data_IF_701639680811
#
_entry.id   IF_701639680811
#
_cell.length_a   1.000
_cell.length_b   1.000
_cell.length_c   1.000
_cell.angle_alpha   90.00
_cell.angle_beta   90.00
_cell.angle_gamma   90.00
#
_symmetry.space_group_name_H-M   'P 1'
#
loop_
_entity.id
_entity.type
_entity.pdbx_description
1 polymer ?
#
# COMPACT_ATOMS: atom_id res chain seq x y z
N UNK A 1 9.58 20.39 -30.76
CA UNK A 1 10.09 19.19 -30.02
C UNK A 1 9.40 18.25 -30.47
N UNK A 2 7.91 18.40 -30.39
CA UNK A 2 6.90 17.22 -30.69
C UNK A 2 7.37 15.87 -31.84
N UNK A 3 7.92 16.11 -32.86
CA UNK A 3 8.66 15.64 -33.68
C UNK A 3 10.30 14.42 -33.21
N UNK A 4 10.85 15.11 -32.19
CA UNK A 4 11.84 14.15 -32.16
C UNK A 4 11.36 12.56 -31.16
N UNK A 5 10.62 13.00 -30.29
CA UNK A 5 10.18 11.52 -29.86
C UNK A 5 9.58 10.62 -30.71
N UNK A 6 8.47 11.01 -31.49
CA UNK A 6 8.42 10.08 -32.70
C UNK A 6 9.05 9.25 -33.83
N UNK A 7 9.95 10.40 -34.17
CA UNK A 7 11.00 9.83 -35.01
C UNK A 7 12.08 8.78 -34.38
N UNK A 8 12.36 9.01 -32.39
CA UNK A 8 12.89 7.82 -32.07
C UNK A 8 12.13 6.65 -32.09
N UNK A 9 10.71 6.74 -31.15
CA UNK A 9 10.21 5.37 -31.47
C UNK A 9 9.95 4.90 -32.58
N UNK A 10 9.69 5.94 -33.55
CA UNK A 10 10.07 4.98 -35.13
C UNK A 10 11.16 4.02 -35.72
N UNK A 11 12.48 4.97 -35.12
CA UNK A 11 13.70 3.70 -35.06
C UNK A 11 14.07 2.81 -33.88
N UNK A 12 13.32 3.03 -33.04
CA UNK A 12 13.33 1.64 -31.97
C UNK A 12 12.80 0.90 -32.60
N UNK A 13 11.09 0.93 -32.85
CA UNK A 13 10.74 0.43 -33.65
C UNK A 13 11.13 -0.93 -34.96
N UNK A 14 11.46 -2.25 -34.83
CA UNK A 14 12.24 -2.61 -35.84
C UNK A 14 11.56 -2.96 -37.04
N UNK A 15 11.77 -3.21 -38.08
CA UNK A 15 11.14 -3.49 -39.40
C UNK A 15 9.76 -4.68 -39.40
N UNK A 16 9.69 -5.27 -38.40
CA UNK A 16 9.04 -6.20 -37.49
C UNK A 16 8.42 -5.84 -35.99
N UNK A 17 7.53 -4.80 -36.18
CA UNK A 17 7.44 -4.20 -34.64
C UNK A 17 6.23 -5.14 -33.80
N UNK A 18 7.77 -5.52 -32.33
CA UNK A 18 6.63 -6.44 -31.83
C UNK A 18 5.59 -5.63 -31.54
N UNK A 19 4.24 -6.44 -30.47
CA UNK A 19 3.07 -5.74 -30.26
C UNK A 19 3.51 -4.72 -28.93
N UNK A 20 4.72 -4.75 -28.24
CA UNK A 20 5.19 -3.55 -27.48
C UNK A 20 5.67 -2.91 -28.04
N UNK A 21 6.42 -2.85 -29.16
CA UNK A 21 6.99 -1.44 -30.05
C UNK A 21 5.71 -0.67 -30.77
N UNK A 22 4.46 -1.83 -31.22
CA UNK A 22 3.36 -1.05 -31.82
C UNK A 22 2.37 -0.12 -30.37
N UNK A 23 2.60 -0.80 -29.04
CA UNK A 23 2.00 0.14 -28.03
C UNK A 23 2.62 1.66 -28.20
N UNK A 24 3.63 1.14 -27.80
CA UNK A 24 4.97 2.48 -27.49
C UNK A 24 4.41 3.47 -28.52
N UNK A 25 4.79 3.42 -29.87
CA UNK A 25 4.17 4.38 -30.53
C UNK A 25 2.68 4.61 -30.74
N UNK A 26 1.91 3.99 -29.94
CA UNK A 26 0.43 4.40 -30.00
C UNK A 26 0.79 5.73 -28.99
N UNK A 27 1.41 5.04 -27.29
CA UNK A 27 1.10 5.90 -26.96
C UNK A 27 2.14 7.37 -26.97
N UNK A 28 3.40 7.41 -27.85
CA UNK A 28 3.42 8.43 -27.87
C UNK A 28 2.68 9.04 -29.51
N UNK A 29 1.84 8.48 -30.09
CA UNK A 29 0.59 9.10 -30.67
C UNK A 29 -0.09 9.95 -29.97
N UNK A 30 -0.74 9.05 -28.71
CA UNK A 30 -1.80 9.65 -28.11
C UNK A 30 -0.80 10.82 -26.83
N UNK A 31 -0.08 10.68 -26.63
CA UNK A 31 1.22 12.05 -25.90
C UNK A 31 0.75 13.37 -27.07
N UNK A 32 1.02 13.14 -28.29
CA UNK A 32 1.22 14.42 -29.30
C UNK A 32 -0.28 14.92 -29.36
N UNK A 33 -1.64 14.59 -29.93
CA UNK A 33 -2.99 14.78 -29.12
C UNK A 33 -3.28 15.09 -27.73
N UNK A 34 -2.57 15.25 -26.85
CA UNK A 34 -2.83 15.23 -25.57
C UNK A 34 -3.60 14.48 -25.00
N UNK A 35 -4.18 12.87 -25.10
CA UNK A 35 -4.59 12.13 -24.67
C UNK A 35 -3.68 11.67 -23.49
N UNK A 36 -3.70 12.13 -22.17
CA UNK A 36 -2.30 11.54 -21.28
C UNK A 36 -3.10 10.07 -20.46
N UNK A 37 -4.14 10.36 -20.25
CA UNK A 37 -4.94 8.77 -19.65
C UNK A 37 -4.87 7.70 -20.73
N UNK A 38 -5.21 8.11 -22.12
CA UNK A 38 -4.61 7.17 -23.25
C UNK A 38 -3.44 6.94 -23.21
N UNK A 39 -2.15 7.63 -23.29
CA UNK A 39 -1.03 7.01 -23.35
C UNK A 39 -0.59 6.67 -21.84
N UNK A 40 -0.83 6.91 -20.75
CA UNK A 40 -0.26 5.94 -19.82
C UNK A 40 -0.60 4.25 -19.90
N UNK A 41 -2.65 4.22 -20.36
CA UNK A 41 -2.73 2.62 -20.61
C UNK A 41 -1.87 2.55 -21.63
N UNK A 42 -1.64 2.95 -22.94
CA UNK A 42 -0.73 1.76 -23.86
C UNK A 42 0.75 2.19 -23.76
N UNK A 43 1.51 2.47 -22.42
CA UNK A 43 2.44 2.25 -21.91
C UNK A 43 2.61 1.39 -21.13
N UNK A 44 1.78 0.96 -20.31
CA UNK A 44 1.14 -0.34 -19.65
C UNK A 44 1.20 -1.84 -20.06
N UNK A 45 0.29 -1.29 -21.42
CA UNK A 45 0.12 -2.25 -22.72
C UNK A 45 1.95 -2.93 -23.12
N UNK A 46 2.21 -1.76 -23.61
CA UNK A 46 3.74 -1.94 -23.61
C UNK A 46 4.66 -2.85 -23.08
N UNK A 47 4.62 -2.69 -21.72
CA UNK A 47 5.60 -3.08 -20.67
C UNK A 47 5.23 -4.77 -20.21
N UNK A 48 3.75 -4.42 -21.02
CA UNK A 48 3.41 -6.22 -20.16
C UNK A 48 3.79 -6.77 -21.59
N UNK A 49 3.76 -6.59 -22.82
CA UNK A 49 3.63 -6.65 -24.01
C UNK A 49 5.66 -7.06 -23.83
N UNK A 50 6.30 -6.79 -23.63
CA UNK A 50 7.81 -6.58 -23.68
C UNK A 50 8.18 -7.71 -22.65
N UNK A 51 7.45 -8.03 -21.28
CA UNK A 51 7.99 -8.24 -20.14
C UNK A 51 7.22 -10.03 -20.70
N UNK A 52 5.91 -10.39 -21.43
CA UNK A 52 5.41 -11.51 -22.23
C UNK A 52 7.11 -12.04 -23.16
N UNK A 53 7.15 -11.24 -24.08
CA UNK A 53 8.28 -11.16 -25.03
C UNK A 53 9.81 -11.65 -24.81
N UNK A 54 10.30 -11.73 -22.96
CA UNK A 54 11.20 -12.33 -22.73
C UNK A 54 11.68 -10.79 -22.03
N UNK A 55 11.51 -10.07 -22.26
CA UNK A 55 12.11 -7.89 -21.79
C UNK A 55 12.18 -7.31 -22.69
N UNK A 56 12.01 -5.71 -22.42
CA UNK A 56 12.88 -4.79 -23.45
C UNK A 56 14.40 -4.80 -23.47
N UNK A 57 14.56 -4.41 -24.34
CA UNK A 57 16.07 -4.03 -24.82
C UNK A 57 16.42 -3.26 -24.21
N UNK A 58 18.09 -2.27 -23.84
CA UNK A 58 18.18 -1.14 -23.66
C UNK A 58 17.53 0.07 -24.09
N UNK A 59 17.40 0.08 -25.00
CA UNK A 59 16.95 1.06 -26.30
C UNK A 59 15.50 1.45 -25.91
N UNK A 60 14.93 0.47 -25.71
CA UNK A 60 13.49 0.15 -25.83
C UNK A 60 13.40 0.60 -24.07
N UNK A 61 13.67 0.38 -23.07
CA UNK A 61 13.71 0.77 -21.67
C UNK A 61 14.02 2.22 -21.93
N UNK A 62 15.19 2.99 -22.61
CA UNK A 62 15.59 4.71 -22.36
C UNK A 62 14.27 5.19 -22.71
N UNK A 63 13.51 4.35 -24.03
CA UNK A 63 12.50 5.19 -24.64
C UNK A 63 11.23 5.19 -23.91
N UNK A 64 10.99 3.60 -23.25
CA UNK A 64 9.57 4.26 -22.21
C UNK A 64 9.52 4.59 -21.04
N UNK A 65 11.06 5.09 -20.40
CA UNK A 65 11.65 6.04 -19.51
C UNK A 65 11.32 7.21 -19.76
N UNK A 66 11.81 7.17 -20.86
CA UNK A 66 11.37 8.97 -21.11
C UNK A 66 9.84 9.26 -22.09
N UNK A 67 8.90 8.07 -22.16
CA UNK A 67 7.59 8.81 -22.62
C UNK A 67 7.30 8.58 -21.23
N UNK A 68 7.40 7.89 -20.34
CA UNK A 68 6.32 8.14 -18.78
C UNK A 68 7.18 9.30 -18.64
N UNK A 69 8.17 9.77 -17.97
CA UNK A 69 8.46 11.07 -17.63
C UNK A 69 7.98 12.00 -18.55
N UNK A 70 7.24 12.16 -19.54
CA UNK A 70 6.40 12.67 -20.35
C UNK A 70 4.98 12.60 -20.16
N UNK A 71 4.61 11.60 -19.82
CA UNK A 71 3.26 11.45 -19.46
C UNK A 71 2.95 11.64 -18.05
N UNK A 72 3.74 11.60 -17.48
CA UNK A 72 3.76 11.80 -15.95
C UNK A 72 3.86 13.42 -15.86
N UNK A 73 4.88 14.01 -16.67
CA UNK A 73 5.21 15.90 -16.63
C UNK A 73 3.76 16.14 -17.10
N UNK A 74 3.34 15.57 -18.04
CA UNK A 74 1.93 16.26 -18.73
C UNK A 74 0.84 16.01 -17.71
N UNK A 75 0.62 14.69 -17.00
CA UNK A 75 -0.29 14.55 -15.71
C UNK A 75 -0.14 15.80 -14.75
N UNK A 76 1.28 15.70 -14.11
CA UNK A 76 1.27 17.00 -13.37
C UNK A 76 0.65 18.32 -13.93
N UNK A 77 1.23 18.60 -15.26
CA UNK A 77 0.43 19.78 -15.75
C UNK A 77 -1.02 19.93 -15.92
N UNK A 78 -1.64 18.78 -16.03
CA UNK A 78 -2.93 19.30 -16.52
C UNK A 78 -3.55 19.08 -15.09
N UNK A 79 -3.06 18.17 -14.17
CA UNK A 79 -3.57 18.82 -12.32
C UNK A 79 -3.20 20.13 -12.22
N UNK A 80 -2.05 20.52 -12.54
CA UNK A 80 -1.31 22.05 -12.18
C UNK A 80 -2.53 23.17 -12.87
N UNK A 81 -3.00 22.98 -14.16
CA UNK A 81 -3.60 23.72 -14.74
C UNK A 81 -5.64 23.57 -14.24
N UNK A 82 -5.59 22.64 -13.82
CA UNK A 82 -6.91 22.45 -13.08
C UNK A 82 -6.45 23.58 -11.93
N UNK A 83 -6.61 24.38 -11.13
CA UNK A 83 -6.80 25.12 -10.20
C UNK A 83 -6.40 23.60 -8.81
N UNK A 84 -5.58 23.40 -8.49
CA UNK A 84 -5.99 22.13 -7.37
C UNK A 84 -7.40 22.75 -6.46
N UNK A 85 -8.31 22.11 -6.45
CA UNK A 85 -9.35 22.60 -5.53
C UNK A 85 -8.19 22.25 -4.04
N UNK A 86 -7.81 23.15 -3.10
CA UNK A 86 -7.32 23.01 -1.74
C UNK A 86 -7.84 21.83 -1.06
N UNK A 87 -8.76 21.99 -1.15
CA UNK A 87 -9.90 20.88 -0.62
C UNK A 87 -9.94 18.94 -1.04
N UNK A 88 -9.68 19.22 -2.45
CA UNK A 88 -9.62 17.54 -3.28
C UNK A 88 -7.58 17.80 -2.65
N UNK A 89 -6.78 18.90 -2.79
CA UNK A 89 -5.69 18.02 -2.35
C UNK A 89 -5.22 17.65 -0.90
N UNK A 90 -6.53 18.29 -0.03
CA UNK A 90 -6.20 17.92 1.50
C UNK A 90 -7.06 16.47 1.33
N UNK A 91 -8.31 16.28 0.73
CA UNK A 91 -8.72 14.72 0.52
C UNK A 91 -7.81 13.61 0.04
N UNK A 92 -6.90 14.38 -0.76
CA UNK A 92 -5.83 13.37 -1.13
C UNK A 92 -4.80 12.71 0.04
N UNK A 93 -4.34 13.49 0.79
CA UNK A 93 -3.33 13.59 1.32
C UNK A 93 -4.15 13.00 2.91
N UNK A 94 -5.05 12.88 3.37
CA UNK A 94 -5.72 12.72 4.11
C UNK A 94 -5.78 11.16 4.03
N UNK A 95 -6.44 10.65 2.63
CA UNK A 95 -6.49 9.41 2.42
C UNK A 95 -5.18 8.54 2.35
N UNK A 96 -4.21 9.39 1.75
CA UNK A 96 -2.77 8.89 1.92
C UNK A 96 -2.25 8.22 3.24
N UNK A 97 -2.36 9.18 4.16
CA UNK A 97 -2.11 9.54 5.42
C UNK A 97 -3.19 8.33 6.14
N UNK A 98 -4.07 7.81 5.88
CA UNK A 98 -5.08 6.49 6.41
C UNK A 98 -4.46 5.40 5.97
N UNK A 99 -4.15 5.24 4.86
CA UNK A 99 -3.29 4.21 4.22
C UNK A 99 -1.85 3.98 4.82
N UNK A 100 -1.45 4.91 5.18
CA UNK A 100 -0.02 4.28 5.81
C UNK A 100 -0.39 4.21 7.09
N UNK A 101 -0.89 4.72 7.88
CA UNK A 101 -1.30 4.50 9.51
C UNK A 101 -1.63 2.86 9.24
N UNK A 102 -2.95 2.87 8.49
CA UNK A 102 -3.29 0.86 8.12
C UNK A 102 -2.05 0.05 7.82
N UNK A 103 -0.82 0.33 7.08
CA UNK A 103 0.14 -0.48 6.89
C UNK A 103 0.60 -1.00 8.44
N UNK A 104 0.75 0.67 8.63
CA UNK A 104 1.42 0.33 10.57
C UNK A 104 0.71 -0.42 11.20
N UNK A 105 -0.54 -0.40 11.51
CA UNK A 105 -1.65 -1.47 12.04
C UNK A 105 -0.92 -2.25 11.65
N UNK A 106 -1.46 -3.06 10.60
CA UNK A 106 -0.76 -4.34 10.20
C UNK A 106 0.66 -4.70 11.11
N UNK A 107 1.51 -3.98 10.86
CA UNK A 107 2.92 -4.51 10.98
C UNK A 107 3.30 -4.43 12.39
N UNK A 108 2.07 -3.51 13.31
CA UNK A 108 2.28 -3.91 14.62
C UNK A 108 1.19 -5.21 15.32
N UNK A 109 0.00 -5.18 14.65
CA UNK A 109 -0.23 -6.26 14.78
C UNK A 109 0.60 -7.91 14.34
N UNK A 110 1.10 -8.00 13.07
CA UNK A 110 2.21 -9.18 12.86
C UNK A 110 3.22 -9.15 14.21
N UNK A 111 3.55 -8.02 14.50
CA UNK A 111 4.61 -7.75 15.93
C UNK A 111 3.70 -8.17 17.28
N UNK A 112 2.66 -8.46 17.08
CA UNK A 112 1.79 -9.03 18.70
C UNK A 112 1.54 -7.65 19.49
N UNK A 113 2.05 -6.63 18.75
CA UNK A 113 1.78 -5.39 19.55
C UNK A 113 0.30 -4.91 19.70
N UNK A 114 -0.75 -6.11 20.01
CA UNK A 114 -2.29 -5.38 19.82
C UNK A 114 -2.61 -3.99 20.38
N UNK A 115 -2.22 -3.67 21.32
CA UNK A 115 -2.57 -2.33 21.70
C UNK A 115 -2.47 -0.88 20.72
N UNK A 116 -0.80 -1.04 20.54
CA UNK A 116 -0.42 -0.15 19.40
C UNK A 116 -1.46 -0.03 17.85
N UNK A 117 -1.30 -1.60 17.66
CA UNK A 117 -2.42 -1.66 16.25
C UNK A 117 -3.92 -1.15 16.60
N UNK A 118 -4.48 -1.26 17.54
CA UNK A 118 -5.55 -0.71 17.66
C UNK A 118 -5.49 0.86 17.81
N UNK A 119 -4.46 1.68 18.09
CA UNK A 119 -4.87 2.86 18.30
C UNK A 119 -4.46 3.41 16.83
N UNK A 120 -3.67 2.44 16.00
CA UNK A 120 -3.22 3.07 14.70
C UNK A 120 -4.94 2.50 13.63
N UNK A 121 -5.53 1.55 14.06
CA UNK A 121 -6.72 1.49 13.19
C UNK A 121 -7.50 2.09 13.44
N UNK A 122 -7.73 3.63 15.12
CA UNK A 122 -8.74 3.88 14.93
C UNK A 122 -8.01 5.64 14.42
N UNK A 123 -6.38 5.78 14.47
CA UNK A 123 -6.12 7.15 13.67
C UNK A 123 -6.37 6.82 12.30
N UNK A 124 -6.33 5.96 11.61
CA UNK A 124 -6.42 5.25 9.79
C UNK A 124 -8.07 5.46 9.68
N UNK A 125 -8.94 5.80 10.69
CA UNK A 125 -10.32 5.52 10.74
C UNK A 125 -10.97 7.10 10.75
N UNK A 126 -9.85 8.00 11.04
CA UNK A 126 -10.18 9.21 11.62
C UNK A 126 -9.38 9.93 10.48
N UNK A 127 -8.26 9.13 9.75
CA UNK A 127 -7.75 10.74 8.58
C UNK A 127 -8.88 10.22 7.49
N UNK A 128 -9.55 8.82 7.04
CA UNK A 128 -10.00 8.67 6.03
C UNK A 128 -11.47 9.15 6.26
N UNK A 129 -11.97 9.56 7.65
CA UNK A 129 -13.34 10.56 7.51
C UNK A 129 -13.20 11.72 7.98
N UNK A 130 -11.50 12.39 8.16
CA UNK A 130 -11.25 13.46 7.42
C UNK A 130 -11.06 13.71 5.86
N UNK A 131 -10.80 12.65 5.15
CA UNK A 131 -10.59 12.98 3.68
C UNK A 131 -11.86 12.87 2.94
N UNK A 132 -12.89 13.24 3.82
CA UNK A 132 -14.58 12.97 3.53
C UNK A 132 -15.51 11.74 3.23
N UNK A 133 -16.92 11.72 3.35
CA UNK A 133 -17.69 10.59 3.77
C UNK A 133 -17.32 9.91 2.80
N UNK A 134 -17.54 9.77 1.21
CA UNK A 134 -17.20 8.68 0.29
C UNK A 134 -15.62 7.97 0.86
N UNK A 135 -14.95 8.47 1.08
CA UNK A 135 -13.58 7.41 1.35
C UNK A 135 -13.95 6.82 2.43
N UNK A 136 -14.40 7.66 3.94
CA UNK A 136 -14.55 6.86 4.98
C UNK A 136 -15.70 5.36 4.50
N UNK A 137 -16.97 5.69 3.92
CA UNK A 137 -17.25 4.47 3.18
C UNK A 137 -16.66 3.53 2.53
N UNK A 138 -15.69 4.02 1.54
CA UNK A 138 -14.92 3.60 0.78
C UNK A 138 -14.19 2.52 1.53
N UNK A 139 -13.47 2.93 2.77
CA UNK A 139 -12.77 2.14 3.48
C UNK A 139 -13.26 1.14 4.63
N UNK A 140 -14.09 1.96 5.31
CA UNK A 140 -14.83 1.39 6.51
C UNK A 140 -14.82 -0.05 6.68
N UNK A 141 -15.16 -0.86 6.05
CA UNK A 141 -14.86 -2.19 5.29
C UNK A 141 -13.64 -2.77 5.83
N UNK A 142 -12.30 -2.18 5.28
CA UNK A 142 -11.49 -2.93 5.52
C UNK A 142 -10.78 -2.48 6.70
N UNK A 143 -10.80 -1.16 7.36
CA UNK A 143 -10.78 -0.89 8.84
C UNK A 143 -11.63 -1.43 9.82
N UNK A 144 -12.90 -1.59 9.49
CA UNK A 144 -13.58 -2.45 10.52
C UNK A 144 -13.49 -3.89 10.77
N UNK A 145 -12.68 -4.61 9.78
CA UNK A 145 -12.80 -6.07 10.01
C UNK A 145 -10.92 -6.10 10.33
N UNK A 146 -10.49 -4.87 10.38
CA UNK A 146 -8.80 -5.17 10.93
C UNK A 146 -8.87 -4.47 12.40
N UNK A 147 -9.88 -3.77 12.85
CA UNK A 147 -10.21 -3.51 14.18
C UNK A 147 -10.94 -4.63 14.56
N UNK A 148 -11.95 -5.33 14.18
CA UNK A 148 -12.45 -6.44 14.65
C UNK A 148 -11.16 -7.73 15.06
N UNK A 149 -10.38 -7.81 14.32
CA UNK A 149 -9.34 -8.93 13.92
C UNK A 149 -8.13 -8.72 15.54
N UNK A 150 -8.16 -7.83 15.29
CA UNK A 150 -6.51 -6.98 16.04
C UNK A 150 -7.30 -6.90 17.85
N UNK A 151 -8.85 -6.63 18.05
CA UNK A 151 -9.68 -6.48 19.19
C UNK A 151 -9.97 -7.72 19.69
N UNK A 152 -9.99 -9.01 18.94
CA UNK A 152 -10.42 -10.57 19.35
C UNK A 152 -8.90 -11.22 19.83
N UNK A 153 -7.59 -10.50 18.81
CA UNK A 153 -6.06 -11.18 19.71
C UNK A 153 -5.60 -10.57 20.55
N UNK A 154 -6.59 -9.14 20.97
CA UNK A 154 -5.86 -8.40 21.99
C UNK A 154 -6.28 -8.73 23.39
N UNK A 155 -7.72 -9.13 23.07
CA UNK A 155 -8.48 -10.34 23.84
C UNK A 155 -8.10 -11.30 24.81
N UNK A 156 -7.67 -12.12 23.60
CA UNK A 156 -6.62 -13.34 23.60
C UNK A 156 -5.24 -13.36 24.24
N UNK A 157 -4.45 -12.40 24.09
CA UNK A 157 -3.46 -12.04 24.99
C UNK A 157 -3.87 -11.66 26.47
N UNK A 158 -4.48 -10.81 26.52
CA UNK A 158 -5.12 -10.71 27.88
C UNK A 158 -5.47 -11.97 28.46
N UNK A 159 -6.28 -12.80 28.12
CA UNK A 159 -6.88 -13.98 28.79
C UNK A 159 -5.43 -15.09 28.97
N UNK A 160 -4.91 -15.15 28.12
CA UNK A 160 -3.65 -15.89 28.03
C UNK A 160 -2.96 -15.58 29.47
N UNK A 161 -2.55 -14.36 29.05
CA UNK A 161 -1.59 -13.97 29.95
C UNK A 161 -2.39 -14.26 31.48
N UNK A 162 -3.49 -14.24 31.74
CA UNK A 162 -4.25 -14.13 32.81
C UNK A 162 -4.20 -15.84 33.49
N UNK A 163 -4.61 -16.65 32.26
CA UNK A 163 -4.16 -18.30 32.58
C UNK A 163 -3.05 -18.42 33.29
N UNK A 164 -2.12 -17.81 32.50
CA UNK A 164 -0.88 -18.21 33.00
C UNK A 164 -0.38 -17.45 34.10
N UNK A 165 -0.65 -16.50 34.95
CA UNK A 165 -0.54 -16.05 36.11
C UNK A 165 -1.20 -16.91 36.98
N UNK A 166 -2.30 -17.77 37.10
CA UNK A 166 -2.64 -18.37 37.78
C UNK A 166 -2.44 -19.54 37.63
N UNK A 167 -1.60 -19.71 36.35
CA UNK A 167 -1.24 -21.38 36.73
C UNK A 167 0.36 -20.90 37.57
N UNK A 168 1.53 -19.97 37.73
CA UNK A 168 2.07 -19.27 38.72
C UNK A 168 2.05 -19.43 39.84
N UNK A 169 0.75 -19.03 40.32
CA UNK A 169 0.15 -18.86 41.52
C UNK A 169 -0.22 -20.17 42.43
N UNK A 170 -0.85 -21.01 41.27
CA UNK A 170 -0.98 -22.32 41.82
C UNK A 170 0.19 -23.60 41.78
N UNK A 171 1.31 -23.38 41.03
CA UNK A 171 2.82 -23.71 41.20
C UNK A 171 3.25 -23.31 42.81
N UNK A 172 3.23 -22.17 43.08
CA UNK A 172 3.63 -21.49 43.69
C UNK A 172 2.85 -21.72 45.27
N UNK A 173 2.10 -22.43 45.27
CA UNK A 173 1.06 -22.60 46.38
C UNK A 173 1.22 -23.81 46.62
N UNK A 174 1.51 -25.11 45.61
CA UNK A 174 1.70 -26.15 45.91
C UNK A 174 2.95 -26.69 46.36
N UNK A 175 4.58 -25.60 45.49
CA UNK A 175 5.33 -25.57 46.49
C UNK A 175 5.60 -25.66 47.58
N UNK A 176 4.55 -24.24 48.15
CA UNK A 176 4.72 -23.47 49.54
C UNK A 176 3.90 -24.94 50.11
N UNK A 177 2.94 -25.99 49.96
CA UNK A 177 2.51 -26.26 50.81
C UNK A 177 3.41 -28.21 50.87
N UNK A 178 4.29 -27.87 50.01
CA UNK A 178 5.24 -29.62 50.05
C UNK A 178 6.03 -29.06 51.12
N UNK A 179 6.84 -27.58 50.79
CA UNK A 179 8.20 -26.94 51.78
C UNK A 179 7.19 -27.16 53.11
N UNK A 180 6.06 -27.01 53.90
CA UNK A 180 5.63 -26.90 54.63
C UNK A 180 4.99 -28.13 55.31
N UNK A 181 4.88 -29.13 54.50
CA UNK A 181 4.60 -30.52 55.08
C UNK A 181 6.23 -31.39 55.40
N UNK A 182 7.63 -30.91 54.31
CA UNK A 182 8.83 -31.29 54.72
C UNK A 182 9.69 -30.59 55.73
N UNK A 183 8.79 -30.01 56.62
CA UNK A 183 9.70 -29.39 57.91
C UNK A 183 8.69 -29.52 58.86
N UNK A 184 8.86 -30.91 59.33
CA UNK A 184 7.83 -31.41 60.45
C UNK A 184 8.64 -30.74 61.68
N UNK A 185 7.92 -30.32 62.46
CA UNK A 185 8.87 -29.70 64.27
C UNK A 185 9.76 -30.39 64.70
N UNK A 186 10.72 -29.56 64.54
CA UNK A 186 12.18 -29.92 65.33
C UNK A 186 11.88 -29.46 66.87
N UNK A 187 10.92 -29.51 67.06
CA UNK A 187 10.71 -29.52 68.65
C UNK A 187 10.34 -30.30 69.72
#
# INVERSE_FOLDING_TARGET
MRTALARRASIVASSSPSAGDVAMLEAVGALQRGATLEASALLRGARDAYRAAGGASASQLALLDDVEARVRGALVREHATKKPDPLAARTVLRKLEGDEILQEALRLFNAKEYAGALEAVQRARESFTAAGASIAADRETVVGNLYSLVSREAERQVHNARLLKIKELAELKRQRDEATKRTPDMQ
#
